data_IF_046578630596
#
_entry.id   IF_046578630596
#
_cell.length_a   1.000
_cell.length_b   1.000
_cell.length_c   1.000
_cell.angle_alpha   90.00
_cell.angle_beta   90.00
_cell.angle_gamma   90.00
#
_symmetry.space_group_name_H-M   'P 1'
#
loop_
_entity.id
_entity.type
_entity.pdbx_description
1 polymer ?
#
# COMPACT_ATOMS: atom_id res chain seq x y z
N UNK A 1 -11.15 22.54 -13.31
CA UNK A 1 -10.22 24.25 -14.28
C UNK A 1 -11.55 25.10 -14.22
N UNK A 2 -11.46 26.49 -13.55
CA UNK A 2 -12.31 27.35 -13.84
C UNK A 2 -12.83 27.89 -15.31
N UNK A 3 -11.62 27.71 -15.74
CA UNK A 3 -12.03 27.61 -17.13
C UNK A 3 -13.10 26.93 -18.34
N UNK A 4 -12.76 25.54 -17.71
CA UNK A 4 -13.43 24.55 -18.31
C UNK A 4 -15.17 24.92 -17.87
N UNK A 5 -15.65 25.20 -17.02
CA UNK A 5 -16.70 25.50 -16.14
C UNK A 5 -17.04 26.58 -16.88
N UNK A 6 -16.48 27.87 -16.86
CA UNK A 6 -16.79 28.85 -17.52
C UNK A 6 -17.42 28.78 -18.95
N UNK A 7 -16.61 27.89 -19.77
CA UNK A 7 -16.86 27.78 -21.00
C UNK A 7 -17.94 26.35 -21.35
N UNK A 8 -18.22 25.55 -20.52
CA UNK A 8 -19.54 24.38 -20.47
C UNK A 8 -20.52 25.57 -20.15
N UNK A 9 -20.56 26.24 -19.51
CA UNK A 9 -21.45 26.97 -18.73
C UNK A 9 -21.94 27.95 -19.79
N UNK A 10 -21.03 28.79 -20.71
CA UNK A 10 -21.57 30.05 -21.64
C UNK A 10 -22.07 28.61 -23.07
N UNK A 11 -21.46 27.35 -23.20
CA UNK A 11 -22.06 26.82 -24.13
C UNK A 11 -23.21 26.35 -24.23
N UNK A 12 -23.71 25.49 -22.72
CA UNK A 12 -24.98 25.66 -22.40
C UNK A 12 -26.00 26.55 -22.41
N UNK A 13 -25.47 27.79 -22.36
CA UNK A 13 -26.34 29.09 -22.14
C UNK A 13 -26.34 29.83 -23.79
N UNK A 14 -25.99 29.39 -24.74
CA UNK A 14 -26.15 29.82 -26.16
C UNK A 14 -26.79 28.45 -26.65
N UNK A 15 -27.12 27.33 -26.44
CA UNK A 15 -27.67 26.25 -26.34
C UNK A 15 -29.43 26.35 -25.76
N UNK A 16 -29.51 27.80 -25.34
CA UNK A 16 -30.66 27.91 -24.48
C UNK A 16 -31.57 26.93 -23.59
N UNK A 17 -30.22 26.08 -22.82
CA UNK A 17 -30.87 24.73 -21.99
C UNK A 17 -30.34 25.32 -20.73
N UNK A 18 -31.52 26.58 -20.16
CA UNK A 18 -31.35 27.02 -18.89
C UNK A 18 -31.33 25.95 -17.73
N UNK A 19 -31.97 25.05 -17.87
CA UNK A 19 -32.74 23.80 -16.57
C UNK A 19 -30.73 23.23 -16.59
N UNK A 20 -30.69 23.19 -17.47
CA UNK A 20 -29.37 22.34 -17.55
C UNK A 20 -28.10 23.55 -17.32
N UNK A 21 -27.87 24.51 -17.39
CA UNK A 21 -27.03 25.53 -16.62
C UNK A 21 -27.40 25.63 -14.79
N UNK A 22 -28.43 25.59 -14.39
CA UNK A 22 -29.01 25.62 -13.59
C UNK A 22 -28.15 24.11 -12.84
N UNK A 23 -28.59 22.97 -12.83
CA UNK A 23 -27.65 22.06 -12.41
C UNK A 23 -25.75 22.01 -12.76
N UNK A 24 -25.55 22.75 -13.67
CA UNK A 24 -24.38 22.78 -14.07
C UNK A 24 -23.43 23.71 -12.59
N UNK A 25 -24.40 24.69 -12.66
CA UNK A 25 -24.22 25.52 -11.53
C UNK A 25 -24.14 25.16 -9.83
N UNK A 26 -24.88 24.13 -9.71
CA UNK A 26 -25.39 23.30 -8.47
C UNK A 26 -24.55 22.75 -8.53
N UNK A 27 -23.99 22.04 -9.31
CA UNK A 27 -22.53 20.83 -9.26
C UNK A 27 -21.26 22.10 -9.24
N UNK A 28 -20.95 23.39 -9.86
CA UNK A 28 -19.98 24.25 -9.66
C UNK A 28 -19.88 24.49 -8.19
N UNK A 29 -21.07 25.01 -7.72
CA UNK A 29 -21.22 25.58 -6.45
C UNK A 29 -20.72 24.82 -5.62
N UNK A 30 -21.38 23.51 -5.45
CA UNK A 30 -20.49 22.50 -4.52
C UNK A 30 -18.99 21.88 -4.74
N UNK A 31 -18.42 22.15 -5.57
CA UNK A 31 -17.31 21.77 -5.53
C UNK A 31 -15.83 22.70 -5.57
N UNK A 32 -15.27 22.50 -4.64
CA UNK A 32 -13.97 23.76 -4.57
C UNK A 32 -12.85 23.72 -5.38
N UNK A 33 -13.42 25.29 -5.84
CA UNK A 33 -12.39 25.76 -7.28
C UNK A 33 -12.03 26.94 -6.79
N UNK A 34 -10.69 27.44 -7.34
CA UNK A 34 -10.23 28.49 -7.24
C UNK A 34 -11.21 29.85 -7.17
N UNK A 35 -11.64 29.96 -8.14
CA UNK A 35 -12.98 31.02 -8.62
C UNK A 35 -14.19 30.67 -7.61
N UNK A 36 -13.99 29.91 -6.67
CA UNK A 36 -15.65 29.98 -6.09
C UNK A 36 -15.85 31.26 -5.24
N UNK A 37 -15.64 32.38 -5.59
CA UNK A 37 -16.37 33.64 -5.37
C UNK A 37 -17.13 34.09 -5.99
N UNK A 38 -15.95 34.11 -7.26
CA UNK A 38 -16.56 35.00 -8.56
C UNK A 38 -17.66 33.87 -8.94
N UNK A 39 -17.71 32.40 -9.08
CA UNK A 39 -18.82 31.14 -9.63
C UNK A 39 -20.02 31.70 -8.65
N UNK A 40 -20.19 32.20 -7.82
CA UNK A 40 -21.29 32.53 -6.46
C UNK A 40 -22.31 33.95 -7.60
N UNK A 41 -21.04 34.75 -7.60
CA UNK A 41 -21.71 35.89 -8.48
C UNK A 41 -22.42 35.68 -10.04
N UNK A 42 -21.68 35.20 -10.30
CA UNK A 42 -22.13 34.46 -11.70
C UNK A 42 -23.08 33.94 -11.60
N UNK A 43 -23.07 33.04 -10.72
CA UNK A 43 -24.61 32.31 -10.37
C UNK A 43 -25.68 33.24 -10.32
N UNK A 44 -25.77 34.58 -9.29
CA UNK A 44 -26.43 35.29 -9.00
C UNK A 44 -27.29 36.26 -9.96
N UNK A 45 -26.28 36.47 -11.42
CA UNK A 45 -26.66 37.51 -12.44
C UNK A 45 -27.38 36.52 -13.18
N UNK A 46 -27.01 35.31 -13.35
CA UNK A 46 -27.66 34.29 -14.23
C UNK A 46 -28.95 34.30 -13.66
N UNK A 47 -29.48 33.94 -11.82
CA UNK A 47 -30.60 34.29 -11.69
C UNK A 47 -31.26 35.37 -12.03
N UNK A 48 -30.40 36.57 -11.72
CA UNK A 48 -31.71 38.03 -12.04
C UNK A 48 -31.89 37.94 -13.59
N UNK A 49 -30.66 37.91 -14.48
CA UNK A 49 -30.88 37.78 -16.03
C UNK A 49 -32.71 36.74 -16.41
N UNK A 50 -32.40 35.73 -15.66
CA UNK A 50 -33.53 34.88 -16.24
C UNK A 50 -34.80 34.34 -15.87
N UNK A 51 -35.69 34.41 -16.32
CA UNK A 51 -37.43 34.02 -14.91
C UNK A 51 -37.61 32.69 -14.92
N UNK A 52 -37.80 32.22 -13.51
CA UNK A 52 -37.75 31.46 -12.67
C UNK A 52 -37.95 30.24 -13.22
N UNK A 53 -39.27 30.36 -14.33
CA UNK A 53 -39.61 29.61 -14.88
C UNK A 53 -38.81 28.68 -16.18
N UNK A 54 -37.56 29.22 -16.50
CA UNK A 54 -36.68 28.86 -17.54
C UNK A 54 -35.44 28.51 -16.83
N UNK A 55 -35.50 28.54 -15.93
CA UNK A 55 -34.19 28.46 -14.89
C UNK A 55 -34.29 26.82 -14.06
N UNK A 56 -35.49 26.47 -14.22
CA UNK A 56 -36.59 25.37 -12.80
C UNK A 56 -36.69 24.50 -13.76
N UNK A 57 -36.43 23.10 -13.08
CA UNK A 57 -37.71 22.50 -13.69
C UNK A 57 -38.85 22.51 -13.68
N UNK A 58 -39.83 22.06 -14.33
CA UNK A 58 -41.43 22.35 -14.08
C UNK A 58 -41.84 22.09 -12.33
N UNK A 59 -41.42 20.86 -12.15
CA UNK A 59 -42.07 20.62 -10.74
C UNK A 59 -41.08 21.01 -9.38
N UNK A 60 -39.69 21.37 -9.50
CA UNK A 60 -39.32 22.44 -8.76
C UNK A 60 -39.71 23.99 -8.48
N UNK A 61 -39.77 24.34 -9.93
CA UNK A 61 -40.92 25.36 -9.86
C UNK A 61 -42.16 25.99 -9.75
N UNK A 62 -42.90 24.75 -9.53
CA UNK A 62 -44.54 24.70 -8.74
C UNK A 62 -44.12 24.35 -7.32
N UNK A 63 -43.34 23.73 -6.88
CA UNK A 63 -42.69 23.56 -5.29
C UNK A 63 -42.56 24.80 -4.91
N UNK A 64 -41.75 25.23 -5.54
CA UNK A 64 -41.32 27.00 -4.71
C UNK A 64 -42.53 27.93 -4.65
N UNK A 65 -43.42 28.30 -5.89
CA UNK A 65 -44.27 28.49 -6.53
C UNK A 65 -45.34 28.28 -5.33
N UNK A 66 -45.83 27.26 -4.79
CA UNK A 66 -46.53 26.76 -4.07
C UNK A 66 -46.27 27.39 -2.45
N UNK A 67 -44.99 27.43 -1.96
CA UNK A 67 -44.46 28.14 -1.22
C UNK A 67 -44.23 29.70 -0.60
N UNK A 68 -44.58 29.94 -1.99
CA UNK A 68 -44.28 31.11 -1.91
C UNK A 68 -45.80 31.65 -2.06
N UNK A 69 -46.98 31.25 -2.70
CA UNK A 69 -48.17 31.62 -2.64
C UNK A 69 -48.69 31.75 -0.93
N UNK A 70 -48.04 30.51 0.09
CA UNK A 70 -48.50 30.64 1.13
C UNK A 70 -47.80 31.27 2.00
N UNK A 71 -46.53 31.86 2.02
CA UNK A 71 -45.85 32.91 2.59
C UNK A 71 -46.68 34.41 2.28
N UNK A 72 -47.36 34.38 1.10
CA UNK A 72 -48.08 35.68 0.54
C UNK A 72 -49.29 35.60 1.17
N UNK A 73 -49.83 34.80 1.11
CA UNK A 73 -51.08 34.34 2.08
C UNK A 73 -51.24 34.43 3.17
N UNK A 74 -50.13 34.29 3.82
CA UNK A 74 -49.97 34.68 5.82
C UNK A 74 -49.34 35.68 5.77
N UNK A 75 -49.41 36.80 4.91
CA UNK A 75 -48.64 37.81 5.65
C UNK A 75 -49.93 39.17 4.91
N UNK A 76 -50.75 38.62 4.17
CA UNK A 76 -52.19 39.22 4.10
C UNK A 76 -53.05 39.18 5.48
N UNK A 77 -52.65 39.28 6.33
CA UNK A 77 -54.13 39.43 7.60
C UNK A 77 -55.07 39.93 6.71
N UNK A 78 -56.00 39.32 6.80
CA UNK A 78 -57.85 39.89 5.90
C UNK A 78 -57.90 40.98 7.30
N UNK A 79 -57.80 41.58 6.80
CA UNK A 79 -59.35 43.05 7.69
C UNK A 79 -59.87 43.32 6.86
N UNK A 80 -60.81 42.56 6.74
CA UNK A 80 -62.80 43.02 6.22
C UNK A 80 -62.99 41.75 6.33
N UNK A 81 -64.72 41.88 6.31
CA UNK A 81 -65.88 41.31 6.43
C UNK A 81 -65.97 40.51 5.34
N UNK A 82 -66.96 39.41 5.23
CA UNK A 82 -67.17 38.98 3.96
C UNK A 82 -68.67 39.68 3.46
N UNK A 83 -68.54 40.24 2.31
CA UNK A 83 -69.62 40.28 1.39
C UNK A 83 -70.09 39.11 0.30
N UNK A 84 -70.95 38.00 0.79
CA UNK A 84 -71.80 37.01 -0.17
C UNK A 84 -72.13 37.62 -1.05
N UNK A 85 -71.28 37.36 -2.49
CA UNK A 85 -72.26 37.03 -4.09
C UNK A 85 -71.25 36.82 -4.58
N UNK A 86 -71.79 35.37 -4.89
CA UNK A 86 -70.62 35.35 -6.56
C UNK A 86 -71.27 33.92 -6.99
N UNK A 87 -71.24 33.84 -8.38
CA UNK A 87 -71.95 31.77 -8.82
C UNK A 87 -70.82 31.10 -8.89
N UNK A 88 -70.65 29.98 -8.39
CA UNK A 88 -69.93 29.04 -8.72
C UNK A 88 -69.26 28.55 -10.03
N UNK A 89 -68.09 29.71 -11.05
CA UNK A 89 -66.99 29.62 -12.14
C UNK A 89 -65.99 28.57 -11.75
N UNK A 90 -65.72 27.56 -12.44
CA UNK A 90 -64.45 26.87 -12.64
C UNK A 90 -63.27 27.84 -11.97
N UNK A 91 -62.70 27.37 -11.13
CA UNK A 91 -61.50 27.94 -10.82
C UNK A 91 -60.61 27.65 -11.91
N UNK A 92 -59.81 28.78 -12.58
CA UNK A 92 -58.72 27.90 -13.76
C UNK A 92 -57.60 27.38 -12.55
N UNK A 93 -57.02 26.79 -13.55
CA UNK A 93 -55.97 25.41 -12.72
C UNK A 93 -54.60 26.62 -12.47
N UNK A 94 -54.34 26.11 -11.56
CA UNK A 94 -53.20 26.91 -10.72
C UNK A 94 -51.79 27.27 -11.93
N UNK A 95 -52.23 26.43 -13.10
CA UNK A 95 -50.86 26.72 -14.25
C UNK A 95 -50.54 27.62 -15.29
N UNK A 96 -51.89 28.43 -14.91
CA UNK A 96 -52.50 29.23 -16.26
C UNK A 96 -52.09 30.90 -15.96
N UNK A 97 -52.05 31.06 -14.99
CA UNK A 97 -51.64 32.64 -14.15
C UNK A 97 -49.99 33.37 -14.06
N UNK A 98 -49.89 33.90 -14.81
CA UNK A 98 -48.45 34.05 -14.81
C UNK A 98 -48.28 34.39 -13.21
N UNK A 99 -46.69 34.23 -12.85
CA UNK A 99 -46.52 34.97 -11.87
C UNK A 99 -46.50 36.23 -11.52
N UNK A 100 -47.04 36.88 -10.31
CA UNK A 100 -46.74 38.27 -10.39
C UNK A 100 -45.04 38.98 -9.87
N UNK A 101 -44.86 40.15 -10.43
CA UNK A 101 -43.37 40.58 -10.28
C UNK A 101 -42.68 40.08 -8.63
N UNK A 102 -43.76 40.35 -7.94
CA UNK A 102 -43.37 40.28 -6.06
C UNK A 102 -43.32 38.43 -6.16
N UNK A 103 -44.04 37.77 -6.54
CA UNK A 103 -43.83 36.00 -6.30
C UNK A 103 -42.42 35.97 -7.29
N UNK A 104 -42.33 36.64 -8.54
CA UNK A 104 -40.52 36.35 -9.45
C UNK A 104 -40.02 36.63 -8.44
N UNK A 105 -39.72 37.69 -7.88
CA UNK A 105 -38.82 38.31 -6.58
C UNK A 105 -38.37 37.48 -5.70
N UNK A 106 -39.27 36.77 -4.90
CA UNK A 106 -39.34 36.09 -3.90
C UNK A 106 -39.13 34.99 -4.37
N UNK A 107 -38.98 34.51 -5.10
CA UNK A 107 -38.58 33.04 -5.99
C UNK A 107 -37.24 32.76 -6.69
N UNK A 108 -36.78 34.13 -6.72
CA UNK A 108 -35.46 33.94 -6.83
C UNK A 108 -34.13 34.71 -5.99
N UNK A 109 -35.23 35.16 -5.00
CA UNK A 109 -34.53 34.75 -3.30
C UNK A 109 -34.62 33.83 -2.91
N UNK A 110 -35.73 32.83 -3.05
CA UNK A 110 -35.58 31.59 -2.14
C UNK A 110 -34.44 30.79 -3.07
N UNK A 111 -34.49 30.82 -4.47
CA UNK A 111 -33.19 30.47 -5.02
C UNK A 111 -31.85 30.28 -4.74
N UNK A 112 -31.41 31.88 -4.57
CA UNK A 112 -30.88 32.59 -4.28
C UNK A 112 -30.17 31.85 -2.54
N UNK A 113 -30.69 31.79 -2.06
CA UNK A 113 -30.61 31.79 -1.04
C UNK A 113 -30.19 29.70 -0.45
N UNK A 114 -31.26 29.35 -1.18
CA UNK A 114 -30.70 27.65 -0.83
C UNK A 114 -29.37 27.46 -1.27
N UNK A 115 -28.85 28.36 -2.58
CA UNK A 115 -27.15 28.07 -2.69
C UNK A 115 -26.72 28.56 -2.20
N UNK A 116 -26.97 29.65 -1.42
CA UNK A 116 -25.84 30.76 -0.48
C UNK A 116 -25.42 29.65 0.87
N UNK A 117 -26.64 28.58 1.10
CA UNK A 117 -26.07 27.69 1.97
C UNK A 117 -24.85 26.79 1.65
N UNK A 118 -25.15 26.21 0.29
CA UNK A 118 -24.38 25.44 -0.43
C UNK A 118 -22.91 26.05 -0.69
N UNK A 119 -22.75 27.22 -1.19
CA UNK A 119 -21.43 28.23 -1.41
C UNK A 119 -20.86 28.64 -0.20
N UNK A 120 -21.55 28.73 0.96
CA UNK A 120 -20.50 28.92 1.91
C UNK A 120 -20.28 28.01 2.90
N UNK A 121 -20.87 26.48 2.83
CA UNK A 121 -20.33 24.91 3.32
C UNK A 121 -18.47 24.81 2.33
N UNK A 122 -18.91 25.51 0.70
CA UNK A 122 -17.81 25.14 -0.44
C UNK A 122 -16.84 26.31 0.06
N UNK A 123 -16.80 27.32 1.05
CA UNK A 123 -16.00 28.51 1.45
C UNK A 123 -15.32 28.23 2.00
N UNK A 124 -16.08 26.94 3.23
CA UNK A 124 -15.43 26.89 4.58
C UNK A 124 -14.40 25.70 4.35
N UNK A 125 -14.72 24.52 3.29
CA UNK A 125 -14.19 23.62 2.65
C UNK A 125 -13.03 24.20 2.02
N UNK A 126 -13.25 24.92 0.96
CA UNK A 126 -11.88 25.88 0.27
C UNK A 126 -10.84 26.00 1.71
N UNK A 127 -11.31 27.60 2.31
CA UNK A 127 -10.61 28.14 3.43
C UNK A 127 -9.54 26.57 4.10
N UNK A 128 -10.24 25.42 4.88
CA UNK A 128 -9.55 24.19 5.37
C UNK A 128 -8.36 23.89 4.41
N UNK A 129 -8.57 23.76 3.18
CA UNK A 129 -7.62 22.85 2.13
C UNK A 129 -6.69 24.17 1.90
N UNK A 130 -6.66 25.47 1.88
CA UNK A 130 -5.99 26.06 1.19
C UNK A 130 -4.71 26.25 1.71
N UNK A 131 -4.11 25.98 2.63
CA UNK A 131 -2.37 26.10 2.59
C UNK A 131 -2.35 24.81 2.01
N UNK A 132 -2.54 23.67 2.06
CA UNK A 132 -1.83 22.69 1.86
C UNK A 132 -2.56 22.69 0.17
N UNK A 133 -3.32 23.16 -0.63
CA UNK A 133 -3.24 23.86 -2.10
C UNK A 133 -1.93 24.19 -2.49
N UNK A 134 -1.94 25.43 -1.99
CA UNK A 134 -0.86 27.07 -2.20
C UNK A 134 0.53 26.10 -1.67
N UNK A 135 0.70 25.27 -0.98
CA UNK A 135 1.77 24.19 -0.68
C UNK A 135 2.37 23.43 -2.23
N UNK A 136 1.35 23.24 -2.38
CA UNK A 136 1.46 22.52 -4.45
C UNK A 136 2.56 23.44 -5.16
N UNK A 137 3.57 23.11 -5.23
CA UNK A 137 4.42 24.00 -6.20
C UNK A 137 4.23 22.89 -7.39
N UNK A 138 4.22 21.80 -7.08
CA UNK A 138 4.94 20.92 -8.45
C UNK A 138 3.58 19.84 -8.98
N UNK A 139 2.70 20.11 -9.16
CA UNK A 139 1.35 19.05 -9.51
C UNK A 139 1.72 18.52 -10.36
N UNK A 140 3.01 18.67 -11.05
CA UNK A 140 2.63 17.25 -12.40
C UNK A 140 4.13 16.56 -12.17
N UNK A 141 4.17 15.38 -13.37
CA UNK A 141 5.39 14.53 -12.99
C UNK A 141 6.39 15.17 -13.26
N UNK A 142 7.41 15.02 -13.11
CA UNK A 142 9.14 15.00 -13.25
C UNK A 142 10.09 14.20 -12.64
N UNK A 143 10.70 13.73 -13.26
CA UNK A 143 11.93 12.78 -12.64
C UNK A 143 12.71 13.29 -11.64
N UNK A 144 13.38 15.04 -11.66
CA UNK A 144 13.72 15.36 -10.88
C UNK A 144 13.32 15.42 -8.98
N UNK A 145 13.43 14.85 -8.24
CA UNK A 145 13.38 14.35 -6.70
C UNK A 145 12.39 15.85 -6.46
N UNK A 146 11.46 15.41 -5.78
CA UNK A 146 10.52 16.66 -5.34
C UNK A 146 10.94 16.84 -3.64
N UNK A 147 11.17 18.37 -2.66
CA UNK A 147 11.48 18.59 -1.84
C UNK A 147 10.89 18.10 -0.44
N UNK A 148 11.66 17.63 0.45
CA UNK A 148 11.30 16.89 1.61
C UNK A 148 9.78 17.94 2.09
N UNK A 149 9.67 19.62 1.81
CA UNK A 149 8.74 20.56 2.30
C UNK A 149 7.18 19.67 1.08
N UNK A 150 7.94 19.47 0.50
CA UNK A 150 6.41 19.21 -0.68
C UNK A 150 5.84 17.50 -0.36
N UNK A 151 6.63 16.87 -0.02
CA UNK A 151 6.69 15.03 0.33
C UNK A 151 5.87 15.16 1.29
N UNK A 152 5.79 16.76 2.52
CA UNK A 152 5.48 16.56 3.88
C UNK A 152 4.02 17.02 3.74
N UNK A 153 4.19 18.33 3.10
CA UNK A 153 2.81 18.79 2.46
C UNK A 153 1.63 17.49 2.00
N UNK A 154 2.34 16.58 0.89
CA UNK A 154 1.33 15.79 0.37
C UNK A 154 0.81 14.44 1.85
N UNK A 155 1.82 14.10 2.63
CA UNK A 155 1.24 13.62 3.46
C UNK A 155 0.16 14.22 4.57
N UNK A 156 0.69 15.16 4.66
CA UNK A 156 -0.30 16.28 5.43
C UNK A 156 -1.59 16.43 4.72
N UNK A 157 -1.87 16.83 3.99
CA UNK A 157 -3.31 16.86 2.89
C UNK A 157 -3.36 15.47 2.96
N UNK A 158 -3.26 14.48 2.40
CA UNK A 158 -3.87 13.03 3.15
C UNK A 158 -4.36 12.59 4.22
N UNK A 159 -3.98 12.86 4.99
CA UNK A 159 -4.10 13.05 6.58
C UNK A 159 -5.12 13.58 6.67
N UNK A 160 -5.87 14.78 6.41
CA UNK A 160 -6.49 15.84 6.75
C UNK A 160 -7.64 15.29 5.64
N UNK A 161 -7.62 15.20 4.73
CA UNK A 161 -9.23 14.10 3.60
C UNK A 161 -9.19 12.90 4.44
N UNK A 162 -8.47 12.25 4.68
CA UNK A 162 -8.36 10.85 5.64
C UNK A 162 -9.58 11.12 7.04
N UNK A 163 -9.26 12.26 7.64
CA UNK A 163 -9.96 12.31 8.61
C UNK A 163 -11.31 12.91 8.20
N UNK A 164 -11.88 13.55 7.15
CA UNK A 164 -12.78 14.35 6.42
C UNK A 164 -13.94 13.59 6.22
N UNK A 165 -13.36 11.95 5.89
CA UNK A 165 -14.11 10.87 5.55
C UNK A 165 -14.69 10.98 4.03
N UNK A 166 -14.47 11.77 3.52
CA UNK A 166 -15.10 11.85 1.57
C UNK A 166 -14.50 10.96 1.17
N UNK A 167 -14.77 9.60 0.93
CA UNK A 167 -14.02 8.53 -0.28
C UNK A 167 -13.64 9.19 -1.28
N UNK A 168 -14.61 9.76 -2.01
CA UNK A 168 -14.46 10.28 -3.89
C UNK A 168 -13.74 11.08 -3.71
N UNK A 169 -13.38 12.21 -2.83
CA UNK A 169 -12.01 13.32 -1.84
C UNK A 169 -10.85 12.49 -2.62
N UNK A 170 -10.81 11.69 -1.36
CA UNK A 170 -9.60 11.12 -0.79
C UNK A 170 -9.17 10.32 -1.72
N UNK A 171 -9.86 9.60 -2.47
CA UNK A 171 -9.54 8.57 -3.69
C UNK A 171 -8.89 9.77 -5.02
N UNK A 172 -9.55 10.70 -5.10
CA UNK A 172 -8.80 11.64 -6.09
C UNK A 172 -7.80 12.28 -5.75
N UNK A 173 -7.85 12.75 -4.35
CA UNK A 173 -6.33 13.16 -4.06
C UNK A 173 -5.20 12.50 -3.46
N UNK A 174 -5.28 11.14 -3.39
CA UNK A 174 -4.05 10.20 -3.82
C UNK A 174 -3.54 9.98 -5.31
N UNK A 175 -4.88 9.64 -6.71
CA UNK A 175 -4.62 10.08 -7.84
C UNK A 175 -3.75 11.30 -8.02
N UNK A 176 -4.16 12.39 -7.86
CA UNK A 176 -3.29 13.73 -7.95
C UNK A 176 -1.58 13.60 -7.59
N UNK A 177 -1.15 13.41 -6.18
CA UNK A 177 -0.48 12.64 -5.26
C UNK A 177 0.39 12.14 -6.34
N UNK A 178 -0.17 10.97 -6.77
CA UNK A 178 0.65 9.89 -7.50
C UNK A 178 1.08 10.56 -8.68
N UNK A 179 0.30 11.26 -9.33
CA UNK A 179 1.32 12.56 -10.54
C UNK A 179 2.48 12.98 -10.19
N UNK A 180 2.47 14.02 -8.75
CA UNK A 180 3.86 14.16 -8.65
C UNK A 180 4.52 13.61 -7.81
N UNK A 181 4.09 12.64 -7.47
CA UNK A 181 4.56 11.78 -6.16
C UNK A 181 4.97 10.00 -6.57
N UNK A 182 4.49 9.69 -8.18
CA UNK A 182 4.93 8.93 -9.17
C UNK A 182 6.07 8.25 -8.63
N UNK A 183 7.49 8.60 -7.80
CA UNK A 183 8.26 7.99 -8.10
C UNK A 183 9.10 7.61 -6.57
N UNK A 184 8.19 7.66 -5.97
CA UNK A 184 8.05 7.40 -4.39
C UNK A 184 6.45 6.30 -3.44
N UNK A 185 7.36 5.16 -3.93
CA UNK A 185 6.87 4.00 -3.55
C UNK A 185 5.66 4.06 -2.13
N UNK A 186 6.11 5.26 -1.17
CA UNK A 186 5.52 5.40 0.15
C UNK A 186 3.67 5.83 -0.10
N UNK A 187 3.91 6.49 -0.88
CA UNK A 187 2.02 6.60 -1.34
C UNK A 187 1.90 5.71 -2.25
N UNK A 188 2.77 5.10 -2.97
CA UNK A 188 1.39 3.81 -3.56
C UNK A 188 0.98 2.62 -2.65
N UNK A 189 1.98 2.61 -1.61
CA UNK A 189 1.19 1.83 -0.41
C UNK A 189 0.40 1.95 0.69
N UNK A 190 0.46 3.65 0.76
CA UNK A 190 -0.58 4.36 1.27
C UNK A 190 -1.96 4.32 0.95
N UNK A 191 -2.08 4.57 -0.53
CA UNK A 191 -3.13 4.43 -1.14
C UNK A 191 -3.89 2.85 -1.36
N UNK A 192 -3.18 1.81 -1.44
CA UNK A 192 -3.67 0.15 -1.25
C UNK A 192 -3.86 0.16 0.37
N UNK A 193 -3.12 0.56 1.00
CA UNK A 193 -3.65 0.30 2.44
C UNK A 193 -4.85 1.10 2.97
N UNK A 194 -5.06 2.25 2.01
CA UNK A 194 -6.34 3.05 2.35
C UNK A 194 -7.58 2.31 1.45
N UNK A 195 -7.54 1.91 0.45
CA UNK A 195 -8.55 0.64 -0.37
C UNK A 195 -8.66 -0.07 0.39
N UNK A 196 -7.92 -0.53 0.80
CA UNK A 196 -8.16 -2.31 1.70
C UNK A 196 -8.90 -1.63 3.09
N UNK A 197 -8.87 -0.73 3.64
CA UNK A 197 -8.97 -0.14 4.72
C UNK A 197 -10.71 0.36 4.86
N UNK A 198 -11.52 0.41 3.42
CA UNK A 198 -12.57 0.28 2.70
C UNK A 198 -13.55 -0.68 3.05
N UNK A 199 -14.84 -0.59 3.57
CA UNK A 199 -15.45 -2.41 3.52
C UNK A 199 -15.76 -2.44 2.36
N UNK A 200 -15.84 -1.68 1.31
CA UNK A 200 -16.20 -2.29 -0.25
C UNK A 200 -14.93 -3.06 -0.66
N UNK A 201 -15.45 -4.13 -1.61
CA UNK A 201 -14.88 -4.82 -2.12
C UNK A 201 -13.95 -4.07 -3.13
N UNK A 202 -12.41 -3.19 -2.96
CA UNK A 202 -12.05 -2.73 -3.80
C UNK A 202 -10.53 -3.30 -4.99
N UNK A 203 -10.58 -4.93 -5.23
CA UNK A 203 -9.78 -5.58 -5.19
C UNK A 203 -9.11 -5.06 -6.78
N UNK A 204 -9.83 -4.59 -7.95
CA UNK A 204 -9.88 -4.31 -9.08
C UNK A 204 -9.00 -2.95 -8.91
N UNK A 205 -9.27 -2.35 -8.14
CA UNK A 205 -8.91 -1.06 -7.78
C UNK A 205 -7.04 -1.41 -7.33
N UNK A 206 -7.12 -2.05 -6.48
CA UNK A 206 -6.00 -2.19 -5.70
C UNK A 206 -5.17 -2.71 -6.69
N UNK A 207 -5.04 -3.56 -8.08
CA UNK A 207 -4.75 -4.83 -8.65
C UNK A 207 -4.35 -3.13 -9.69
N UNK A 208 -4.93 -2.35 -9.81
CA UNK A 208 -5.12 -1.24 -11.10
C UNK A 208 -3.66 -0.35 -10.66
N UNK A 209 -3.88 -0.05 -9.22
CA UNK A 209 -2.80 0.88 -8.30
C UNK A 209 -1.13 -0.19 -8.51
N UNK A 210 -1.43 -1.19 -7.96
CA UNK A 210 -0.52 -2.16 -7.85
C UNK A 210 0.15 -2.33 -9.33
N UNK A 211 -0.41 -2.70 -10.22
CA UNK A 211 0.00 -2.88 -11.88
C UNK A 211 0.88 -1.60 -12.12
N UNK A 212 -0.22 -0.11 -11.95
CA UNK A 212 0.97 0.74 -12.69
C UNK A 212 1.92 1.43 -11.81
N UNK A 213 1.87 0.91 -10.62
CA UNK A 213 3.06 1.11 -9.10
C UNK A 213 4.42 0.38 -10.17
N UNK A 214 4.18 -1.28 -9.95
CA UNK A 214 5.24 -1.77 -10.65
C UNK A 214 5.33 -2.41 -11.71
N UNK A 215 4.58 -2.12 -12.53
CA UNK A 215 4.86 -2.24 -14.07
C UNK A 215 6.01 -0.94 -14.95
N UNK A 216 5.08 0.41 -14.55
CA UNK A 216 5.46 1.51 -14.49
C UNK A 216 6.46 2.24 -13.75
N UNK A 217 6.12 2.71 -12.84
CA UNK A 217 7.39 3.41 -11.65
C UNK A 217 7.82 2.73 -11.24
N UNK A 218 7.97 1.68 -10.99
CA UNK A 218 8.60 0.94 -10.04
C UNK A 218 9.00 -0.24 -10.13
N UNK A 219 9.59 -0.63 -11.48
CA UNK A 219 9.85 -2.57 -12.33
C UNK A 219 11.19 -2.74 -11.58
N UNK A 220 12.40 -2.31 -10.72
CA UNK A 220 13.15 -3.04 -9.50
C UNK A 220 12.62 -2.82 -8.41
N UNK A 221 11.90 -2.23 -7.88
CA UNK A 221 11.60 -1.96 -6.14
C UNK A 221 10.74 -3.24 -5.79
N UNK A 222 11.61 -3.83 -5.17
CA UNK A 222 11.17 -5.59 -4.29
C UNK A 222 9.80 -5.55 -3.56
N UNK A 223 10.05 -4.26 -2.85
CA UNK A 223 8.67 -4.46 -1.34
C UNK A 223 7.69 -4.26 -2.27
N UNK A 224 7.77 -3.20 -3.08
CA UNK A 224 6.27 -2.94 -3.85
C UNK A 224 5.40 -4.44 -4.35
N UNK A 225 6.21 -4.89 -5.18
CA UNK A 225 6.20 -6.16 -5.89
C UNK A 225 5.55 -7.68 -4.62
N UNK A 226 7.05 -7.94 -3.47
CA UNK A 226 6.51 -8.60 -2.71
C UNK A 226 4.67 -8.13 -1.81
N UNK A 227 4.62 -6.33 -1.88
CA UNK A 227 3.03 -6.41 -1.80
C UNK A 227 2.18 -6.90 -2.19
N UNK A 228 2.28 -6.74 -3.05
CA UNK A 228 1.45 -7.22 -4.35
C UNK A 228 0.80 -8.67 -4.54
N UNK A 229 2.39 -9.12 -4.39
CA UNK A 229 2.08 -10.74 -4.29
C UNK A 229 1.16 -10.99 -3.26
N UNK A 230 1.78 -10.48 -1.97
CA UNK A 230 0.89 -10.69 -0.72
C UNK A 230 -0.68 -10.64 -0.92
N UNK A 231 -0.83 -9.52 -1.11
CA UNK A 231 -2.39 -9.29 -1.55
C UNK A 231 -3.22 -10.73 -2.62
N UNK A 232 -2.15 -10.80 -3.79
CA UNK A 232 -2.99 -11.56 -4.39
C UNK A 232 -3.20 -13.51 -3.79
N UNK A 233 -2.15 -13.24 -3.26
CA UNK A 233 -1.88 -14.86 -1.86
C UNK A 233 -3.55 -14.55 -1.24
N UNK A 234 -3.78 -13.53 -0.46
CA UNK A 234 -4.42 -13.30 0.03
C UNK A 234 -5.30 -13.24 -0.39
N UNK A 235 -6.22 -13.29 -1.43
CA UNK A 235 -7.22 -12.87 -2.25
C UNK A 235 -7.37 -14.59 -2.87
N UNK A 236 -6.58 -15.80 -2.47
CA UNK A 236 -6.43 -17.15 -3.23
C UNK A 236 -5.73 -16.94 -4.64
N UNK A 237 -5.21 -15.59 -5.24
CA UNK A 237 -4.96 -16.07 -6.55
C UNK A 237 -3.11 -16.30 -6.67
N UNK A 238 -2.92 -17.39 -6.19
CA UNK A 238 -1.35 -18.26 -5.94
C UNK A 238 -0.97 -17.93 -7.34
N UNK A 239 -1.50 -18.18 -8.54
CA UNK A 239 -1.13 -18.13 -9.86
C UNK A 239 -0.24 -16.82 -10.11
N UNK A 240 -1.26 -15.67 -10.22
CA UNK A 240 -1.07 -14.54 -9.94
C UNK A 240 0.05 -13.58 -9.23
N UNK A 241 0.35 -14.36 -7.63
CA UNK A 241 1.07 -13.92 -7.21
C UNK A 241 2.80 -14.58 -7.76
N UNK A 242 2.76 -16.05 -7.97
CA UNK A 242 3.50 -16.86 -8.56
C UNK A 242 4.49 -15.75 -9.61
N UNK A 243 2.81 -15.35 -10.39
CA UNK A 243 3.72 -14.91 -11.71
C UNK A 243 4.96 -13.64 -11.46
N UNK A 244 3.76 -12.79 -10.44
CA UNK A 244 4.69 -11.07 -9.91
C UNK A 244 5.81 -11.50 -9.09
N UNK A 245 6.06 -12.37 -8.10
CA UNK A 245 7.03 -12.73 -7.80
C UNK A 245 7.98 -13.43 -9.13
N UNK A 246 7.81 -13.96 -9.76
CA UNK A 246 8.77 -14.41 -10.91
C UNK A 246 9.50 -13.48 -11.75
N UNK A 247 8.69 -12.36 -12.05
CA UNK A 247 8.74 -11.18 -12.61
C UNK A 247 10.00 -10.32 -11.98
N UNK A 248 9.77 -9.88 -10.70
CA UNK A 248 10.59 -9.80 -9.99
C UNK A 248 12.28 -10.17 -10.04
N UNK A 249 11.90 -11.56 -9.87
CA UNK A 249 13.58 -12.11 -10.03
C UNK A 249 14.29 -12.30 -10.80
N UNK A 250 13.33 -12.52 -12.08
CA UNK A 250 13.88 -12.15 -13.59
C UNK A 250 14.39 -10.66 -13.82
N UNK A 251 14.03 -9.82 -13.31
CA UNK A 251 14.14 -8.40 -13.18
C UNK A 251 15.56 -7.74 -12.73
N UNK A 252 15.56 -8.62 -11.16
CA UNK A 252 16.74 -8.31 -10.01
C UNK A 252 17.05 -9.88 -9.56
N UNK A 253 17.76 -10.49 -10.10
CA UNK A 253 17.88 -11.90 -9.75
C UNK A 253 18.90 -11.83 -8.01
N UNK A 254 19.22 -13.10 -7.48
CA UNK A 254 19.72 -13.09 -6.06
C UNK A 254 19.42 -12.32 -4.93
N UNK A 255 18.34 -11.89 -5.33
CA UNK A 255 17.35 -11.53 -3.99
C UNK A 255 16.81 -12.48 -2.88
N UNK A 256 17.54 -12.62 -1.90
CA UNK A 256 17.17 -13.44 -0.62
C UNK A 256 15.62 -13.05 -0.53
N UNK A 257 15.40 -12.00 -0.25
CA UNK A 257 13.80 -11.45 0.17
C UNK A 257 12.38 -12.26 -0.78
N UNK A 258 13.12 -12.03 -2.54
CA UNK A 258 12.10 -12.87 -3.46
C UNK A 258 12.13 -13.89 -3.43
N UNK A 259 13.41 -14.94 -3.28
CA UNK A 259 13.42 -16.34 -3.58
C UNK A 259 12.73 -17.30 -2.73
N UNK A 260 12.87 -16.41 -1.17
CA UNK A 260 12.12 -16.72 -0.10
C UNK A 260 10.84 -16.67 0.03
N UNK A 261 9.85 -15.53 -0.59
CA UNK A 261 8.59 -15.58 -0.55
C UNK A 261 7.92 -16.53 -1.89
N UNK A 262 8.97 -16.64 -3.02
CA UNK A 262 8.33 -17.56 -3.88
C UNK A 262 8.37 -19.00 -3.45
N UNK A 263 9.75 -19.65 -2.98
CA UNK A 263 9.45 -20.68 -2.52
C UNK A 263 8.45 -21.02 -0.95
N UNK A 264 8.33 -20.19 -0.28
CA UNK A 264 7.04 -19.89 0.68
C UNK A 264 5.51 -20.19 0.19
N UNK A 265 5.64 -19.17 -1.02
CA UNK A 265 4.12 -19.09 -1.64
C UNK A 265 3.90 -20.66 -2.06
N UNK A 266 4.59 -21.66 -2.66
CA UNK A 266 4.17 -22.94 -3.15
C UNK A 266 4.62 -23.66 -1.99
N UNK A 267 5.09 -23.57 -0.66
CA UNK A 267 4.43 -23.93 0.66
C UNK A 267 3.21 -23.96 0.96
N UNK A 268 3.17 -22.67 1.07
CA UNK A 268 1.62 -22.58 1.65
C UNK A 268 0.41 -22.97 0.50
N UNK A 269 0.70 -23.04 -0.69
CA UNK A 269 -0.13 -23.82 -1.80
C UNK A 269 -0.40 -25.23 -1.40
N UNK A 270 0.59 -25.55 -0.59
CA UNK A 270 0.90 -27.53 -0.45
C UNK A 270 1.83 -27.50 -1.51
N UNK A 271 2.22 -27.20 -2.57
CA UNK A 271 3.32 -27.90 -3.75
C UNK A 271 4.41 -28.23 -3.19
N UNK A 272 4.94 -29.09 -2.17
CA UNK A 272 6.14 -29.16 -1.57
C UNK A 272 6.85 -29.46 -2.53
N UNK A 273 6.81 -29.89 -3.91
CA UNK A 273 8.05 -30.49 -5.03
C UNK A 273 8.55 -29.40 -5.85
N UNK A 274 7.55 -28.41 -6.20
CA UNK A 274 7.81 -27.23 -6.74
C UNK A 274 8.55 -26.07 -5.93
N UNK A 275 8.68 -26.53 -4.60
CA UNK A 275 9.35 -25.52 -3.56
C UNK A 275 10.67 -26.10 -3.55
N UNK A 276 10.80 -27.71 -3.24
CA UNK A 276 11.95 -28.50 -3.90
C UNK A 276 13.09 -27.94 -4.84
N UNK A 277 12.01 -27.85 -6.13
CA UNK A 277 13.11 -27.48 -7.46
C UNK A 277 13.47 -25.89 -7.19
N UNK A 278 12.63 -25.00 -6.86
CA UNK A 278 13.11 -23.75 -6.62
C UNK A 278 14.23 -23.51 -5.53
N UNK A 279 14.23 -24.71 -4.68
CA UNK A 279 15.24 -23.72 -3.71
C UNK A 279 16.42 -24.59 -4.32
N UNK A 280 16.62 -25.92 -5.28
CA UNK A 280 17.75 -26.63 -5.93
C UNK A 280 17.98 -25.60 -6.75
N UNK A 281 17.00 -24.89 -7.80
CA UNK A 281 17.50 -23.61 -8.95
C UNK A 281 18.09 -22.50 -8.03
N UNK A 282 17.85 -22.28 -6.46
CA UNK A 282 18.67 -20.97 -6.54
C UNK A 282 20.42 -21.32 -5.98
N UNK A 283 20.11 -22.15 -5.26
CA UNK A 283 21.23 -22.98 -4.57
C UNK A 283 22.42 -23.27 -6.09
N UNK A 284 21.71 -23.84 -7.43
CA UNK A 284 22.66 -24.30 -8.20
C UNK A 284 22.87 -22.45 -9.14
N UNK A 285 22.35 -21.97 -9.21
CA UNK A 285 21.94 -21.05 -9.88
C UNK A 285 22.83 -19.30 -9.69
N UNK A 286 22.85 -19.23 -8.35
CA UNK A 286 23.39 -18.44 -7.62
C UNK A 286 24.99 -18.40 -7.53
N UNK A 287 25.29 -16.76 -8.21
CA UNK A 287 26.54 -16.48 -8.03
C UNK A 287 27.70 -16.04 -7.19
N UNK A 288 26.24 -15.75 -5.46
CA UNK A 288 26.84 -15.35 -4.58
C UNK A 288 27.05 -16.65 -3.87
N UNK A 289 28.31 -17.09 -3.01
CA UNK A 289 28.54 -18.30 -2.03
C UNK A 289 27.52 -18.15 -0.87
N UNK A 290 27.24 -16.92 -0.34
CA UNK A 290 26.56 -16.69 1.04
C UNK A 290 25.53 -16.62 0.87
N UNK A 291 24.41 -16.16 -0.53
CA UNK A 291 23.21 -16.55 -0.86
C UNK A 291 22.67 -17.48 -0.60
N UNK A 292 23.76 -18.56 -1.64
CA UNK A 292 23.74 -20.26 -1.97
C UNK A 292 23.59 -20.83 -0.66
N UNK A 293 24.38 -20.28 0.47
CA UNK A 293 24.62 -21.24 1.97
C UNK A 293 23.07 -20.96 2.67
N UNK A 294 22.74 -19.80 2.25
CA UNK A 294 21.65 -19.07 3.52
C UNK A 294 20.55 -20.07 2.95
N UNK A 295 20.31 -20.30 1.57
CA UNK A 295 19.09 -20.85 0.77
C UNK A 295 19.49 -22.44 1.46
N UNK A 296 20.60 -22.82 1.17
CA UNK A 296 21.24 -24.57 1.23
C UNK A 296 20.01 -25.04 2.67
N UNK A 297 20.74 -24.21 4.09
CA UNK A 297 20.59 -24.12 5.38
C UNK A 297 19.15 -24.21 5.37
N UNK A 298 18.43 -23.27 4.98
CA UNK A 298 17.11 -23.33 4.74
C UNK A 298 16.06 -24.18 4.18
N UNK A 299 16.98 -24.82 2.87
CA UNK A 299 16.70 -26.04 2.49
C UNK A 299 16.19 -26.79 3.09
N UNK A 300 17.65 -27.20 3.77
CA UNK A 300 17.41 -28.34 4.63
C UNK A 300 17.15 -28.85 5.67
N UNK A 301 16.66 -27.34 6.60
CA UNK A 301 15.38 -27.92 7.38
C UNK A 301 14.26 -27.61 7.01
N UNK A 302 13.85 -27.09 5.64
CA UNK A 302 12.21 -27.67 4.80
C UNK A 302 12.62 -28.90 4.89
N UNK A 303 13.36 -29.97 4.37
CA UNK A 303 13.83 -31.62 3.80
C UNK A 303 13.39 -31.93 4.94
N UNK A 304 13.64 -31.27 6.39
CA UNK A 304 13.80 -32.17 7.91
C UNK A 304 12.21 -31.70 8.15
N UNK A 305 11.74 -30.82 8.34
CA UNK A 305 10.61 -29.88 8.73
C UNK A 305 9.12 -30.82 8.34
N UNK A 306 9.24 -30.81 6.58
CA UNK A 306 8.06 -30.71 5.70
C UNK A 306 7.93 -31.91 5.32
N UNK A 307 9.26 -32.72 4.68
CA UNK A 307 9.36 -34.06 3.74
C UNK A 307 9.64 -35.00 4.72
N UNK A 308 10.23 -34.74 6.01
CA UNK A 308 10.91 -35.79 6.76
C UNK A 308 12.03 -36.36 6.39
N UNK A 309 13.03 -35.78 5.60
CA UNK A 309 13.85 -36.89 4.25
C UNK A 309 15.43 -35.91 5.08
N UNK A 310 15.74 -36.11 6.33
CA UNK A 310 17.32 -36.04 7.03
C UNK A 310 18.22 -35.91 6.18
N UNK A 311 17.86 -37.22 5.51
CA UNK A 311 19.22 -37.71 4.42
C UNK A 311 19.48 -36.84 3.47
N UNK A 312 18.44 -36.92 2.60
CA UNK A 312 18.45 -35.60 1.58
C UNK A 312 18.68 -34.12 1.99
N UNK A 313 18.51 -34.11 3.41
CA UNK A 313 19.04 -32.59 4.46
C UNK A 313 20.54 -32.79 4.64
N UNK A 314 21.11 -33.24 5.10
CA UNK A 314 22.32 -34.11 5.24
C UNK A 314 22.96 -33.54 3.86
N UNK A 315 22.56 -34.69 2.69
CA UNK A 315 23.45 -34.33 1.21
C UNK A 315 23.48 -33.20 0.75
N UNK A 316 22.59 -32.17 1.09
CA UNK A 316 22.36 -30.79 0.38
C UNK A 316 23.05 -29.80 1.46
N UNK A 317 23.26 -30.24 2.65
CA UNK A 317 24.36 -29.20 3.38
C UNK A 317 25.75 -29.89 3.43
N UNK A 318 26.46 -30.93 3.05
CA UNK A 318 27.83 -31.69 2.29
C UNK A 318 27.78 -30.49 1.55
N UNK A 319 27.04 -30.78 0.50
CA UNK A 319 27.46 -30.24 -0.81
C UNK A 319 27.44 -28.87 -0.78
N UNK A 320 27.23 -27.85 0.15
CA UNK A 320 27.30 -26.49 0.43
C UNK A 320 28.86 -26.56 1.42
N UNK A 321 29.06 -27.76 1.94
CA UNK A 321 30.20 -27.86 2.88
C UNK A 321 31.55 -27.62 2.00
N UNK A 322 31.46 -28.42 0.57
CA UNK A 322 32.20 -28.97 -0.15
C UNK A 322 32.60 -27.48 -0.31
N UNK A 323 31.80 -26.68 -1.02
CA UNK A 323 31.89 -25.08 -1.66
C UNK A 323 32.52 -24.17 -0.92
N UNK A 324 32.12 -24.35 0.58
CA UNK A 324 32.77 -22.99 1.74
C UNK A 324 32.82 -23.97 2.58
N UNK A 325 33.93 -24.50 2.70
CA UNK A 325 34.70 -25.10 3.74
C UNK A 325 35.10 -24.48 4.97
N UNK A 326 34.73 -23.14 5.24
CA UNK A 326 35.51 -23.03 6.55
C UNK A 326 34.25 -21.89 7.15
N UNK A 327 32.99 -22.46 6.77
CA UNK A 327 31.44 -21.69 6.91
C UNK A 327 31.52 -22.31 7.75
N UNK A 328 31.26 -22.00 9.63
CA UNK A 328 31.06 -22.69 11.01
C UNK A 328 29.58 -22.57 10.91
N UNK A 329 28.65 -21.97 9.92
CA UNK A 329 27.07 -22.26 10.41
C UNK A 329 26.51 -23.08 9.45
N UNK A 330 27.00 -23.73 8.28
CA UNK A 330 27.51 -25.14 7.51
C UNK A 330 27.26 -26.42 8.34
N UNK A 331 28.07 -26.35 9.26
CA UNK A 331 28.76 -27.79 9.85
C UNK A 331 27.80 -27.70 11.52
N UNK A 332 27.63 -26.22 12.33
CA UNK A 332 26.71 -26.69 13.40
C UNK A 332 25.17 -26.95 12.78
N UNK A 333 24.82 -26.50 11.32
CA UNK A 333 23.38 -27.09 10.73
C UNK A 333 23.04 -28.75 10.82
N UNK A 334 24.54 -29.46 9.98
CA UNK A 334 25.16 -30.54 10.04
C UNK A 334 25.06 -31.49 11.31
N UNK A 335 25.46 -30.73 12.42
CA UNK A 335 25.65 -30.92 13.58
C UNK A 335 23.52 -30.99 14.10
N UNK A 336 23.19 -30.27 14.00
CA UNK A 336 21.87 -29.96 14.30
C UNK A 336 21.14 -30.64 13.88
N UNK A 337 20.75 -31.27 12.59
CA UNK A 337 20.30 -32.09 11.59
C UNK A 337 20.84 -33.84 12.60
N UNK A 338 22.29 -34.26 12.32
CA UNK A 338 22.03 -35.63 13.07
C UNK A 338 22.09 -35.57 14.36
N UNK A 339 21.73 -34.63 15.40
CA UNK A 339 20.59 -35.14 16.84
C UNK A 339 19.38 -35.12 16.65
N UNK A 340 18.99 -34.51 15.31
CA UNK A 340 17.35 -34.91 15.20
C UNK A 340 17.15 -36.43 14.81
N UNK A 341 18.01 -36.96 14.22
CA UNK A 341 17.78 -38.55 14.39
C UNK A 341 17.56 -38.99 15.72
N UNK A 342 16.94 -40.54 15.56
CA UNK A 342 16.52 -41.26 16.20
C UNK A 342 16.37 -42.53 16.01
N UNK A 343 17.64 -43.46 16.13
CA UNK A 343 18.69 -43.14 17.88
C UNK A 343 19.55 -42.24 17.07
N UNK A 344 20.33 -41.31 18.08
CA UNK A 344 21.11 -40.77 17.45
C UNK A 344 22.85 -41.21 16.79
N UNK A 345 23.30 -41.50 16.04
CA UNK A 345 23.98 -41.53 15.54
C UNK A 345 25.32 -40.52 16.12
N UNK A 346 26.17 -41.14 16.97
CA UNK A 346 27.14 -40.63 17.60
C UNK A 346 28.69 -40.48 16.84
N UNK A 347 29.16 -41.53 15.72
CA UNK A 347 29.65 -41.47 15.21
C UNK A 347 29.69 -40.73 13.87
N UNK A 348 28.88 -40.30 13.15
CA UNK A 348 28.31 -38.92 12.10
C UNK A 348 28.09 -37.67 12.74
N UNK A 349 28.14 -37.48 14.13
CA UNK A 349 27.60 -36.10 14.76
C UNK A 349 29.02 -35.63 14.99
N UNK A 350 29.72 -36.89 15.43
CA UNK A 350 31.59 -36.51 15.49
C UNK A 350 32.15 -36.17 14.55
N UNK A 351 31.83 -36.92 13.30
CA UNK A 351 32.66 -36.57 12.28
C UNK A 351 32.20 -35.01 11.38
N UNK A 352 31.23 -34.37 11.73
CA UNK A 352 30.84 -33.43 11.47
C UNK A 352 31.52 -32.14 12.04
N UNK A 353 31.46 -32.61 13.46
CA UNK A 353 32.85 -31.85 14.24
C UNK A 353 34.01 -31.57 13.58
N UNK A 354 34.57 -33.03 13.60
CA UNK A 354 36.03 -33.06 13.26
C UNK A 354 36.18 -32.57 11.73
N UNK A 355 35.70 -32.67 10.71
CA UNK A 355 35.37 -32.04 9.54
C UNK A 355 35.79 -30.42 9.59
N UNK A 356 35.12 -30.07 10.66
CA UNK A 356 35.63 -28.23 10.93
C UNK A 356 36.73 -28.33 11.75
N UNK A 357 36.94 -28.74 13.10
CA UNK A 357 38.40 -28.45 13.71
C UNK A 357 39.94 -29.40 12.94
N UNK A 358 39.09 -29.70 12.10
CA UNK A 358 40.90 -30.32 11.32
C UNK A 358 41.16 -29.28 10.04
N UNK A 359 40.49 -28.00 10.08
CA UNK A 359 40.62 -27.33 8.85
C UNK A 359 41.61 -25.92 9.54
N UNK A 360 42.73 -26.16 8.95
CA UNK A 360 43.88 -25.59 9.02
C UNK A 360 43.73 -23.98 8.73
N UNK A 361 42.59 -23.70 7.88
CA UNK A 361 42.56 -22.04 7.55
C UNK A 361 41.06 -21.29 8.25
N UNK A 362 40.40 -22.26 9.00
CA UNK A 362 39.18 -21.79 9.71
C UNK A 362 39.66 -21.14 10.73
N UNK A 363 39.03 -20.38 11.08
CA UNK A 363 38.98 -19.72 12.45
C UNK A 363 39.22 -20.01 13.94
N UNK A 364 40.42 -19.31 14.26
CA UNK A 364 41.04 -20.15 15.58
C UNK A 364 39.84 -20.56 17.29
N UNK A 365 38.88 -19.42 16.89
CA UNK A 365 38.37 -19.07 17.92
C UNK A 365 36.96 -20.36 17.50
N UNK A 366 36.83 -20.07 16.99
CA UNK A 366 35.76 -21.06 16.29
C UNK A 366 36.18 -23.01 16.47
N UNK A 367 37.19 -22.41 16.28
CA UNK A 367 37.79 -24.39 16.04
C UNK A 367 37.51 -24.79 17.73
N UNK A 368 38.31 -23.76 18.74
CA UNK A 368 37.92 -23.70 19.76
C UNK A 368 36.57 -24.48 20.20
N UNK A 369 35.75 -23.42 19.61
CA UNK A 369 33.95 -23.56 19.97
C UNK A 369 33.33 -24.65 19.28
N UNK A 370 34.03 -25.31 18.51
CA UNK A 370 33.71 -26.98 18.03
C UNK A 370 34.36 -28.07 18.79
N UNK A 371 35.86 -28.03 19.29
CA UNK A 371 36.42 -28.79 19.96
C UNK A 371 35.58 -28.73 21.35
N UNK A 372 35.57 -27.75 22.15
CA UNK A 372 34.47 -27.51 23.46
C UNK A 372 33.15 -28.57 23.17
N UNK A 373 32.07 -27.80 22.17
CA UNK A 373 31.07 -28.77 21.99
C UNK A 373 31.00 -30.38 21.77
N UNK A 374 32.31 -30.45 20.55
CA UNK A 374 32.94 -32.28 20.69
C UNK A 374 33.00 -33.09 22.43
N UNK A 375 33.37 -32.39 23.45
CA UNK A 375 33.75 -32.91 24.39
C UNK A 375 32.67 -33.01 25.10
N UNK A 376 31.89 -31.96 24.80
CA UNK A 376 30.02 -31.67 26.04
C UNK A 376 29.39 -33.01 24.88
N UNK A 377 29.59 -32.64 23.82
CA UNK A 377 28.55 -34.28 23.35
C UNK A 377 28.87 -35.16 23.40
N UNK A 378 29.52 -35.86 23.32
CA UNK A 378 30.84 -37.17 23.90
C UNK A 378 30.80 -37.49 25.30
N UNK A 379 30.46 -36.74 26.32
CA UNK A 379 30.20 -36.84 27.34
C UNK A 379 29.03 -37.21 27.97
N UNK A 380 28.27 -36.49 27.07
CA UNK A 380 26.26 -37.02 27.04
C UNK A 380 25.89 -38.46 26.43
N UNK A 381 26.68 -38.77 25.35
CA UNK A 381 26.35 -39.48 24.27
C UNK A 381 27.30 -40.71 23.98
N UNK A 382 28.49 -40.47 24.54
CA UNK A 382 29.51 -41.75 24.38
C UNK A 382 29.27 -42.65 25.19
N UNK A 383 29.65 -44.45 25.38
CA UNK A 383 29.56 -45.23 25.98
C UNK A 383 31.01 -45.43 26.44
N UNK A 384 32.75 -44.77 25.23
CA UNK A 384 33.61 -44.89 25.70
C UNK A 384 34.11 -43.99 26.04
N UNK A 385 34.85 -43.99 27.00
CA UNK A 385 35.61 -42.96 27.99
C UNK A 385 36.74 -42.69 27.60
N UNK A 386 37.75 -43.24 26.68
CA UNK A 386 38.60 -43.48 25.82
C UNK A 386 38.51 -42.19 24.68
N UNK A 387 37.26 -41.79 23.68
CA UNK A 387 36.68 -41.07 23.29
C UNK A 387 36.50 -39.38 24.26
N UNK A 388 36.33 -39.54 25.04
CA UNK A 388 35.46 -38.47 25.50
C UNK A 388 37.51 -37.70 26.18
N UNK A 389 38.32 -38.90 26.78
CA UNK A 389 39.48 -38.14 26.83
C UNK A 389 40.57 -37.74 25.70
N UNK A 390 40.31 -38.48 24.16
CA UNK A 390 40.85 -37.81 23.13
C UNK A 390 40.15 -36.76 22.73
N UNK A 391 39.24 -36.33 23.07
CA UNK A 391 38.68 -34.78 22.76
C UNK A 391 38.89 -33.77 23.63
N UNK A 392 39.35 -34.50 24.66
CA UNK A 392 39.80 -33.18 25.76
C UNK A 392 41.17 -32.85 25.60
N UNK A 393 41.87 -33.75 25.00
CA UNK A 393 43.23 -33.70 24.63
C UNK A 393 43.25 -32.92 23.29
N UNK A 394 42.39 -32.65 22.25
CA UNK A 394 42.49 -32.25 20.78
C UNK A 394 41.68 -30.63 21.55
N UNK A 395 40.80 -30.54 22.31
CA UNK A 395 40.48 -29.24 22.58
C UNK A 395 41.39 -28.23 23.28
N UNK A 396 42.29 -29.25 24.25
CA UNK A 396 43.58 -28.46 24.69
C UNK A 396 44.66 -27.69 23.85
N UNK A 397 44.82 -28.72 22.79
CA UNK A 397 46.13 -28.55 21.76
C UNK A 397 44.67 -27.36 21.34
N UNK A 398 44.14 -27.02 20.83
CA UNK A 398 43.53 -26.03 20.34
C UNK A 398 43.18 -25.23 20.93
N UNK A 399 43.22 -24.72 22.34
CA UNK A 399 42.93 -23.79 22.99
C UNK A 399 44.61 -23.18 23.33
N UNK A 400 45.37 -24.22 22.80
CA UNK A 400 47.09 -23.64 22.52
C UNK A 400 47.40 -22.97 21.95
N UNK A 401 47.09 -23.56 20.86
CA UNK A 401 47.27 -22.90 19.02
C UNK A 401 46.38 -21.32 19.23
N UNK A 402 45.29 -21.21 19.40
CA UNK A 402 44.46 -20.31 19.82
C UNK A 402 45.02 -18.78 20.34
N UNK A 403 46.24 -18.83 22.13
CA UNK A 403 46.91 -18.43 22.68
C UNK A 403 47.76 -17.90 22.17
N UNK A 404 48.66 -18.79 21.32
CA UNK A 404 49.78 -18.50 20.66
C UNK A 404 49.82 -17.44 19.75
N UNK A 405 48.76 -17.66 18.75
CA UNK A 405 48.39 -17.23 17.43
C UNK A 405 47.95 -15.60 17.76
N UNK A 406 47.18 -15.07 19.27
CA UNK A 406 46.48 -13.92 20.03
C UNK A 406 48.03 -13.38 20.69
N UNK A 407 49.25 -14.14 20.82
CA UNK A 407 50.40 -13.49 21.27
C UNK A 407 51.47 -13.12 20.37
N UNK A 408 51.40 -13.83 18.96
CA UNK A 408 52.00 -13.27 17.66
C UNK A 408 51.42 -11.87 17.41
N UNK A 409 50.51 -11.58 17.22
CA UNK A 409 49.45 -11.03 16.79
C UNK A 409 49.98 -9.66 17.68
N UNK A 410 49.54 -9.89 18.74
CA UNK A 410 49.94 -8.71 19.87
C UNK A 410 51.49 -8.36 19.60
N UNK A 411 52.46 -8.97 18.91
CA UNK A 411 53.83 -8.34 19.29
C UNK A 411 53.68 -7.74 17.71
N UNK A 412 53.12 -8.08 16.78
CA UNK A 412 53.36 -7.65 15.42
C UNK A 412 52.12 -6.16 15.63
N UNK A 413 51.80 -5.98 16.64
CA UNK A 413 50.87 -4.67 16.59
C UNK A 413 51.86 -3.52 17.16
N UNK A 414 52.63 -3.93 18.28
CA UNK A 414 53.67 -3.64 18.49
C UNK A 414 55.37 -2.74 17.93
N UNK A 415 55.32 -3.15 16.86
CA UNK A 415 56.19 -3.07 15.92
C UNK A 415 55.36 -1.83 15.03
#
# INVERSE_FOLDING_TARGET
>A
SDRLWESYIKWEQEGKRLTHVTALYDRLLSTPTFGYMTHFQTFQEFVTANSPQRILSVDDFLALRSEVKAILKADDVPTAAPTDDAPPGEEPEAHEIPPTDEETRIIREKIISSRRKVHKANVNAVAARWTYEEGIKRPYFHVKPLERCQLKNWKEYLDFEIEQKDQERIIILFERCLIACALYDEFWLRFVRYLESLSENNAEKIRDVYSRACTVHHPKKPNLHLQWATFEEGKGNFDKAAEILENIDNVMPNMLQVAYRRINLERRRGDLDKACVLYENYITNSKNRTIANNIAVKYARFLCKFKNDIDKAIKVLLKATDKDKDNPRLYLQLIDLGLQRNPVDTEEVVGYMDMFIEREHADLEQRVLFAQRKVEFLEDFSTDIKQVLKAHEQFQKCIKQAKERKKSKSEESKV
#
